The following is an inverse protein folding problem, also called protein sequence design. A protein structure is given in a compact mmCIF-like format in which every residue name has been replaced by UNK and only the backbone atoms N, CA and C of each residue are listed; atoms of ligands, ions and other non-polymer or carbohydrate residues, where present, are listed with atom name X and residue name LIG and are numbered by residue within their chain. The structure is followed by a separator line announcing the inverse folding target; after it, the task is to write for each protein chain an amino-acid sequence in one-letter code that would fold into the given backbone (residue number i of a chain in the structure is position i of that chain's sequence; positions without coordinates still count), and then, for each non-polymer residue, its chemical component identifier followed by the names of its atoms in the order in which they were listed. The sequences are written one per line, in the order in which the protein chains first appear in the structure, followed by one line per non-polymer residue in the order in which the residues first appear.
data_IF_672471400713
#
_entry.id   IF_672471400713
#
_cell.length_a   1.000
_cell.length_b   1.000
_cell.length_c   1.000
_cell.angle_alpha   90.00
_cell.angle_beta   90.00
_cell.angle_gamma   90.00
#
_symmetry.space_group_name_H-M   'P 1'
#
loop_
_entity.id
_entity.type
_entity.pdbx_description
1 polymer ?
#
# COMPACT_ATOMS: atom_id res chain seq x y z
N UNK A 1 20.04 14.36 8.34
CA UNK A 1 19.74 13.10 8.86
C UNK A 1 18.61 12.58 8.15
N UNK A 2 17.64 13.49 7.40
CA UNK A 2 16.51 13.28 6.86
C UNK A 2 16.26 12.29 5.81
N UNK A 3 17.61 12.78 4.55
CA UNK A 3 18.25 11.98 3.77
C UNK A 3 18.33 10.82 3.76
N UNK A 4 18.60 10.39 5.05
CA UNK A 4 19.78 9.11 5.35
C UNK A 4 18.09 8.08 5.49
N UNK A 5 17.16 8.42 6.09
CA UNK A 5 15.44 7.81 6.51
C UNK A 5 15.07 7.60 4.88
N UNK A 6 15.20 8.50 3.85
CA UNK A 6 14.50 8.33 2.48
C UNK A 6 14.35 7.16 2.00
N UNK A 7 16.27 6.97 1.82
CA UNK A 7 16.62 5.70 1.45
C UNK A 7 16.22 4.43 2.09
N UNK A 8 16.42 4.27 3.66
CA UNK A 8 15.55 3.27 4.59
C UNK A 8 14.14 2.94 3.92
N UNK A 9 13.65 4.01 3.94
CA UNK A 9 12.20 4.20 3.61
C UNK A 9 11.64 3.47 2.44
N UNK A 10 12.62 3.52 1.74
CA UNK A 10 12.33 3.45 0.08
C UNK A 10 12.53 1.46 -0.12
N UNK A 11 13.95 1.31 0.71
CA UNK A 11 13.85 -0.36 1.17
C UNK A 11 12.44 -1.34 1.87
N UNK A 12 12.68 0.00 3.25
CA UNK A 12 11.05 -0.72 3.80
C UNK A 12 9.92 -0.82 2.71
N UNK A 13 9.96 -0.22 2.13
CA UNK A 13 8.50 -0.10 1.81
C UNK A 13 8.56 -0.94 0.14
N UNK A 14 9.50 -1.36 -0.29
CA UNK A 14 9.64 -2.62 -1.27
C UNK A 14 9.61 -4.13 -0.74
N UNK A 15 10.23 -3.90 0.22
CA UNK A 15 10.05 -5.56 1.41
C UNK A 15 8.91 -5.71 1.90
N UNK A 16 8.27 -4.60 2.29
CA UNK A 16 6.68 -4.85 2.52
C UNK A 16 5.99 -5.33 1.21
N UNK A 17 6.06 -4.37 0.20
CA UNK A 17 5.21 -4.33 -1.19
C UNK A 17 5.30 -5.66 -1.52
N UNK A 18 6.54 -6.30 -1.96
CA UNK A 18 7.12 -7.46 -1.93
C UNK A 18 6.58 -8.84 -1.38
N UNK A 19 6.59 -8.35 0.08
CA UNK A 19 5.85 -9.90 0.97
C UNK A 19 4.40 -9.92 1.10
N UNK A 20 4.00 -8.57 0.46
CA UNK A 20 2.09 -8.63 0.07
C UNK A 20 2.21 -9.50 -1.48
N UNK A 21 3.11 -8.77 -2.05
CA UNK A 21 3.28 -9.52 -3.71
C UNK A 21 3.08 -11.29 -3.59
N UNK A 22 4.25 -11.79 -2.73
CA UNK A 22 4.87 -13.36 -2.44
C UNK A 22 3.27 -14.19 -2.18
N UNK A 23 2.27 -13.28 -1.21
CA UNK A 23 1.63 -13.48 -0.63
C UNK A 23 0.28 -14.07 -1.60
N UNK A 24 0.47 -13.30 -2.99
CA UNK A 24 0.06 -13.43 -4.31
C UNK A 24 -1.00 -14.78 -4.98
N UNK A 25 -1.09 -15.81 -4.51
CA UNK A 25 -0.70 -17.20 -5.15
C UNK A 25 -2.05 -17.10 -6.06
N UNK A 26 -2.19 -17.44 -7.35
CA UNK A 26 -3.01 -17.08 -8.40
C UNK A 26 -3.86 -18.56 -8.35
N UNK A 27 -3.20 -19.97 -8.07
CA UNK A 27 -3.95 -20.51 -7.34
C UNK A 27 -5.09 -20.92 -6.18
N UNK A 28 -4.81 -20.03 -5.19
CA UNK A 28 -5.30 -20.02 -3.85
C UNK A 28 -6.37 -19.15 -4.07
N UNK A 29 -6.22 -17.68 -4.80
CA UNK A 29 -7.01 -17.01 -5.21
C UNK A 29 -8.19 -17.44 -5.98
N UNK A 30 -8.17 -18.51 -6.94
CA UNK A 30 -9.06 -19.20 -7.65
C UNK A 30 -10.18 -20.10 -6.88
N UNK A 31 -9.77 -20.62 -5.93
CA UNK A 31 -10.23 -21.48 -4.58
C UNK A 31 -11.41 -20.19 -3.58
N UNK A 32 -11.01 -18.79 -3.38
CA UNK A 32 -12.20 -17.96 -2.98
C UNK A 32 -13.37 -18.10 -3.76
N UNK A 33 -14.16 -18.34 -2.90
CA UNK A 33 -15.41 -18.50 -3.19
C UNK A 33 -16.07 -16.72 -3.88
N UNK A 34 -16.95 -16.76 -4.53
CA UNK A 34 -17.60 -15.46 -5.25
C UNK A 34 -17.93 -14.42 -3.67
N UNK A 35 -18.57 -15.23 -2.84
CA UNK A 35 -18.91 -14.58 -1.95
C UNK A 35 -18.10 -13.33 -1.34
N UNK A 36 -16.99 -14.54 -0.40
CA UNK A 36 -15.66 -14.01 -0.21
C UNK A 36 -15.37 -12.47 -0.95
N UNK A 37 -15.03 -13.02 -2.50
CA UNK A 37 -14.81 -11.73 -3.35
C UNK A 37 -15.55 -10.42 -3.18
N UNK A 38 -16.83 -10.57 -3.52
CA UNK A 38 -17.92 -9.70 -2.85
C UNK A 38 -17.73 -8.86 -1.91
N UNK A 39 -17.56 -9.46 -0.87
CA UNK A 39 -17.28 -9.01 0.64
C UNK A 39 -16.19 -8.37 0.47
N UNK A 40 -15.28 -8.37 0.47
CA UNK A 40 -13.62 -7.99 0.13
C UNK A 40 -13.94 -6.48 -0.52
N UNK A 41 -14.26 -7.02 -1.92
CA UNK A 41 -14.21 -5.88 -2.62
C UNK A 41 -15.32 -4.68 -2.02
N UNK A 42 -16.43 -4.89 -1.37
CA UNK A 42 -17.16 -4.04 -0.39
C UNK A 42 -16.53 -3.71 0.71
N UNK A 43 -15.46 -4.41 1.62
CA UNK A 43 -15.05 -4.21 2.58
C UNK A 43 -13.66 -2.96 2.08
N UNK A 44 -13.42 -3.08 0.95
CA UNK A 44 -12.21 -1.76 -0.07
C UNK A 44 -12.70 -0.55 -0.37
N UNK A 45 -14.35 -0.92 -0.75
CA UNK A 45 -14.61 0.34 -1.73
C UNK A 45 -15.49 1.20 -0.65
N UNK A 46 -15.92 0.36 0.20
CA UNK A 46 -17.23 1.17 0.82
C UNK A 46 -16.41 2.45 1.54
N UNK A 47 -15.05 2.15 2.90
CA UNK A 47 -14.33 2.58 3.36
C UNK A 47 -13.83 4.23 2.34
N UNK A 48 -13.49 3.55 0.90
CA UNK A 48 -12.99 4.58 0.17
C UNK A 48 -14.07 6.14 -0.01
N UNK A 49 -15.16 5.42 -0.37
CA UNK A 49 -15.87 6.17 -1.34
C UNK A 49 -16.76 7.03 0.59
N UNK A 50 -17.11 6.69 1.51
CA UNK A 50 -17.18 6.90 2.72
C UNK A 50 -16.46 8.26 2.99
N UNK A 51 -15.51 7.90 3.01
CA UNK A 51 -14.11 8.83 3.94
C UNK A 51 -13.68 9.94 2.78
N UNK A 52 -14.03 9.29 1.31
CA UNK A 52 -13.75 10.77 0.30
C UNK A 52 -14.73 11.94 0.71
N UNK A 53 -16.09 11.49 0.24
CA UNK A 53 -17.55 12.01 0.72
C UNK A 53 -17.32 12.98 1.87
N UNK A 54 -16.72 11.97 3.22
CA UNK A 54 -17.11 12.68 4.84
C UNK A 54 -16.07 13.77 4.41
N UNK A 55 -14.64 13.68 3.97
CA UNK A 55 -13.45 14.68 4.44
C UNK A 55 -13.51 16.04 3.20
N UNK A 56 -14.36 15.26 1.71
CA UNK A 56 -14.52 17.25 0.99
C UNK A 56 -15.53 17.32 1.41
N UNK A 57 -16.83 16.96 2.37
CA UNK A 57 -17.60 17.57 3.04
C UNK A 57 -17.21 18.89 4.26
N UNK A 58 -16.23 17.92 4.84
CA UNK A 58 -15.79 19.30 5.74
C UNK A 58 -14.28 20.28 5.21
N UNK A 59 -14.58 20.17 4.15
CA UNK A 59 -13.94 21.34 3.18
C UNK A 59 -12.39 20.70 3.10
N UNK A 60 -11.83 19.70 3.34
CA UNK A 60 -10.87 19.15 2.57
C UNK A 60 -10.76 19.43 0.83
N UNK A 61 -9.04 20.16 0.40
CA UNK A 61 -9.10 19.71 -0.51
C UNK A 61 -9.36 18.17 -1.20
N UNK A 62 -9.83 18.18 -2.39
CA UNK A 62 -10.53 17.26 -3.08
C UNK A 62 -9.24 15.98 -3.41
N UNK A 63 -7.82 16.59 -3.99
CA UNK A 63 -6.60 15.78 -4.07
C UNK A 63 -6.19 15.18 -2.26
N UNK A 64 -6.37 15.91 -1.21
CA UNK A 64 -6.09 15.49 0.50
C UNK A 64 -7.01 14.38 0.51
N UNK A 65 -8.27 14.61 0.00
CA UNK A 65 -9.36 13.72 0.06
C UNK A 65 -9.61 12.16 -0.47
N UNK A 66 -8.76 12.48 -1.26
CA UNK A 66 -8.73 11.58 -2.52
C UNK A 66 -7.49 10.54 -1.66
N UNK A 67 -6.39 10.93 -1.44
CA UNK A 67 -5.25 10.29 -1.01
C UNK A 67 -5.71 9.99 0.89
N UNK A 68 -6.33 10.33 1.35
CA UNK A 68 -6.90 9.80 2.69
C UNK A 68 -8.00 8.48 2.68
N UNK A 69 -8.85 9.25 1.59
CA UNK A 69 -9.72 7.78 1.15
C UNK A 69 -9.25 6.61 0.76
N UNK A 70 -8.02 7.12 0.01
CA UNK A 70 -7.01 5.88 -0.76
C UNK A 70 -6.65 4.89 0.64
N UNK A 71 -5.99 5.40 1.49
CA UNK A 71 -5.75 4.84 2.74
C UNK A 71 -6.42 4.18 3.81
N UNK A 72 -7.84 4.78 3.84
CA UNK A 72 -9.37 3.86 4.09
C UNK A 72 -9.22 2.45 4.44
N UNK A 73 -8.56 1.96 2.70
CA UNK A 73 -8.99 -0.03 3.28
C UNK A 73 -7.93 -0.52 3.70
N UNK A 74 -7.06 -0.01 3.95
CA UNK A 74 -6.16 -0.67 4.26
C UNK A 74 -6.02 -1.27 5.76
N UNK A 75 -5.90 -2.86 5.60
CA UNK A 75 -6.45 -3.24 7.02
C UNK A 75 -4.93 -4.09 7.49
N UNK A 76 -5.28 -4.47 9.10
CA UNK A 76 -3.92 -4.92 9.25
C UNK A 76 -4.21 -6.67 9.90
N UNK A 77 -4.14 -7.54 8.91
CA UNK A 77 -4.42 -9.08 8.89
C UNK A 77 -4.27 -9.61 10.72
N UNK A 78 -2.35 -9.00 10.75
CA UNK A 78 -1.84 -9.78 11.99
C UNK A 78 -2.45 -9.69 13.16
N UNK A 79 -3.34 -8.87 13.70
CA UNK A 79 -4.22 -8.65 14.45
C UNK A 79 -5.60 -9.76 14.59
N UNK A 80 -6.24 -9.71 13.89
CA UNK A 80 -6.87 -10.60 13.67
C UNK A 80 -6.96 -11.74 13.40
N UNK A 81 -5.69 -12.16 12.59
CA UNK A 81 -5.22 -13.13 12.59
C UNK A 81 -4.54 -14.48 13.98
N UNK A 82 -4.24 -13.55 14.69
CA UNK A 82 -3.64 -13.15 15.96
C UNK A 82 -4.46 -13.84 17.19
N UNK A 83 -5.65 -13.42 17.10
CA UNK A 83 -6.51 -13.42 17.91
C UNK A 83 -7.37 -15.15 17.42
N UNK A 84 -7.36 -15.17 16.42
CA UNK A 84 -7.92 -16.79 15.53
C UNK A 84 -6.74 -17.75 15.78
N UNK A 85 -6.30 -17.16 15.94
CA UNK A 85 -4.76 -18.86 16.38
C UNK A 85 -4.89 -18.55 17.49
N UNK A 86 -4.73 -18.00 18.49
CA UNK A 86 -4.94 -17.78 20.08
C UNK A 86 -6.05 -18.68 20.70
N UNK A 87 -6.94 -18.54 19.96
CA UNK A 87 -8.46 -19.32 20.18
C UNK A 87 -8.50 -20.67 19.62
N UNK A 88 -7.25 -21.10 18.45
CA UNK A 88 -8.17 -21.93 17.39
C UNK A 88 -9.31 -22.00 17.05
N UNK A 89 -9.47 -20.95 16.72
CA UNK A 89 -11.29 -20.67 16.28
C UNK A 89 -11.00 -20.96 14.89
N UNK A 90 -12.13 -21.88 14.43
CA UNK A 90 -11.84 -22.57 12.97
C UNK A 90 -13.16 -22.53 12.82
N UNK A 91 -13.95 -22.84 11.52
CA UNK A 91 -15.53 -22.43 10.43
C UNK A 91 -15.64 -21.83 9.68
N UNK A 92 -16.75 -22.00 9.22
CA UNK A 92 -17.17 -20.99 7.80
C UNK A 92 -16.92 -19.31 8.11
N UNK A 93 -17.03 -18.87 9.21
CA UNK A 93 -17.11 -17.62 9.94
C UNK A 93 -15.60 -16.91 9.57
N UNK A 94 -14.86 -18.00 10.53
CA UNK A 94 -13.60 -18.01 10.32
C UNK A 94 -12.60 -17.62 8.69
N UNK A 95 -12.92 -19.26 7.70
CA UNK A 95 -12.55 -18.89 6.85
C UNK A 95 -13.11 -17.80 5.51
N UNK A 96 -14.13 -17.32 5.92
CA UNK A 96 -14.96 -15.65 5.62
C UNK A 96 -13.57 -14.51 5.94
N UNK A 97 -13.36 -14.91 7.15
CA UNK A 97 -12.47 -13.30 7.76
C UNK A 97 -11.38 -13.62 6.93
N UNK A 98 -10.29 -14.49 6.93
CA UNK A 98 -9.07 -14.92 6.68
C UNK A 98 -9.16 -15.21 4.87
N UNK A 99 -10.27 -15.14 3.97
CA UNK A 99 -10.48 -15.05 3.08
C UNK A 99 -10.43 -13.27 2.61
N UNK A 100 -11.63 -12.52 2.98
CA UNK A 100 -11.53 -11.61 3.21
C UNK A 100 -10.03 -10.33 3.49
N UNK A 101 -9.43 -10.91 4.27
CA UNK A 101 -8.06 -10.22 4.77
C UNK A 101 -7.09 -10.74 3.64
N UNK A 102 -6.70 -12.02 2.73
CA UNK A 102 -6.06 -12.37 2.18
C UNK A 102 -6.09 -11.89 0.56
N UNK A 103 -7.52 -11.16 0.40
CA UNK A 103 -7.80 -10.02 -0.73
C UNK A 103 -7.06 -8.83 -0.43
N UNK A 104 -7.12 -8.24 0.95
CA UNK A 104 -7.25 -7.19 1.38
C UNK A 104 -6.05 -6.26 1.18
N UNK A 105 -4.90 -6.65 1.24
CA UNK A 105 -3.36 -5.76 1.25
C UNK A 105 -3.20 -5.28 -0.23
N UNK A 106 -3.13 -6.37 -1.19
CA UNK A 106 -2.43 -6.12 -2.71
C UNK A 106 -3.62 -5.12 -3.40
N UNK A 107 -5.09 -5.47 -2.98
CA UNK A 107 -5.90 -4.31 -3.58
C UNK A 107 -6.26 -3.18 -2.60
N UNK A 108 -5.72 -3.05 -1.52
CA UNK A 108 -5.51 -1.86 -1.18
C UNK A 108 -4.31 -0.87 -1.75
N UNK A 109 -3.12 -1.62 -1.84
CA UNK A 109 -1.74 -0.80 -2.74
C UNK A 109 -2.25 -0.18 -4.32
N UNK A 110 -3.03 -1.46 -4.68
CA UNK A 110 -3.88 -0.79 -5.94
C UNK A 110 -4.29 0.46 -6.12
N UNK A 111 -5.70 -0.05 -5.19
CA UNK A 111 -6.34 1.29 -5.12
C UNK A 111 -5.58 2.89 -4.63
N UNK A 112 -4.36 2.60 -3.69
CA UNK A 112 -3.41 3.34 -3.60
C UNK A 112 -3.30 4.12 -4.64
N UNK A 113 -2.27 2.90 -4.99
CA UNK A 113 -1.47 3.33 -6.50
C UNK A 113 -1.79 4.29 -7.69
N UNK A 114 -3.37 3.79 -7.63
CA UNK A 114 -4.14 4.22 -8.79
C UNK A 114 -4.98 5.53 -8.35
N UNK A 115 -5.46 5.93 -6.78
CA UNK A 115 -5.79 7.29 -6.87
C UNK A 115 -4.70 8.11 -5.93
N UNK A 116 -3.62 7.51 -5.75
CA UNK A 116 -2.64 8.93 -5.46
C UNK A 116 -1.86 9.35 -6.42
N UNK A 117 -2.01 8.30 -7.62
CA UNK A 117 -1.64 9.16 -8.70
C UNK A 117 -2.60 10.30 -9.78
N UNK A 118 -3.45 9.66 -9.49
CA UNK A 118 -4.67 10.81 -9.51
C UNK A 118 -4.99 12.11 -8.76
N UNK A 119 -4.94 12.13 -7.82
CA UNK A 119 -4.39 13.25 -6.86
C UNK A 119 -3.07 13.86 -7.17
N UNK A 120 -2.21 13.48 -7.55
CA UNK A 120 -0.55 14.17 -8.02
C UNK A 120 -1.12 15.05 -9.55
N UNK A 121 -1.87 14.29 -10.32
CA UNK A 121 -2.45 15.03 -11.39
C UNK A 121 -3.10 16.01 -11.37
N UNK A 122 -4.06 16.12 -10.25
CA UNK A 122 -4.79 16.99 -10.23
C UNK A 122 -4.12 18.19 -9.43
N UNK A 123 -2.79 17.94 -8.85
CA UNK A 123 -2.56 19.12 -7.72
C UNK A 123 -1.24 19.76 -8.95
N UNK A 124 -1.05 19.38 -10.11
CA UNK A 124 0.18 19.66 -10.77
C UNK A 124 -1.00 20.39 -12.13
N UNK A 125 -2.02 20.19 -12.43
CA UNK A 125 -2.61 20.76 -13.44
C UNK A 125 -2.91 21.99 -13.23
N UNK A 126 -2.58 23.18 -13.84
CA UNK A 126 -3.32 24.48 -14.10
C UNK A 126 -4.64 24.62 -14.52
N UNK A 127 -5.56 23.62 -14.04
CA UNK A 127 -6.94 23.67 -14.50
C UNK A 127 -7.81 23.48 -15.41
N UNK A 128 -6.35 23.23 -17.03
CA UNK A 128 -7.17 23.39 -17.82
C UNK A 128 -7.74 21.63 -18.14
N UNK A 129 -8.65 21.55 -19.06
CA UNK A 129 -9.33 20.48 -19.11
C UNK A 129 -8.37 19.08 -20.02
N UNK A 130 -7.69 20.02 -20.91
CA UNK A 130 -6.61 19.01 -22.15
C UNK A 130 -5.50 18.67 -20.93
N UNK A 131 -5.29 19.34 -20.18
CA UNK A 131 -4.17 18.63 -19.30
C UNK A 131 -4.47 17.96 -18.43
N UNK A 132 -6.08 17.63 -18.09
CA UNK A 132 -5.97 16.70 -16.86
C UNK A 132 -6.13 15.42 -17.81
N UNK A 133 -6.53 15.22 -19.00
CA UNK A 133 -6.64 14.50 -19.42
C UNK A 133 -5.57 13.47 -19.78
N UNK A 134 -4.08 14.42 -20.02
CA UNK A 134 -2.88 13.89 -20.19
C UNK A 134 -2.07 13.58 -19.36
N UNK A 135 -1.96 14.28 -17.94
CA UNK A 135 -2.12 13.90 -17.04
C UNK A 135 -2.45 12.37 -16.04
N UNK A 136 -3.69 11.99 -16.63
CA UNK A 136 -4.20 11.00 -15.97
C UNK A 136 -3.57 9.58 -16.96
N UNK A 137 -3.57 10.03 -18.42
CA UNK A 137 -3.22 8.94 -19.19
C UNK A 137 -1.57 8.45 -18.55
N UNK A 138 -0.87 9.45 -18.34
CA UNK A 138 0.32 9.31 -17.97
C UNK A 138 0.28 9.01 -16.90
N UNK A 139 -0.12 8.79 -15.59
CA UNK A 139 -0.54 8.07 -14.21
C UNK A 139 -0.77 6.78 -14.63
N UNK A 140 -1.25 6.83 -15.81
CA UNK A 140 -1.90 4.92 -15.83
C UNK A 140 -1.07 4.54 -16.48
N UNK A 141 -0.33 5.22 -17.28
CA UNK A 141 0.52 4.41 -18.35
C UNK A 141 1.90 4.35 -17.09
N UNK A 142 2.04 5.13 -16.46
CA UNK A 142 3.19 4.66 -15.35
C UNK A 142 2.85 3.55 -14.52
N UNK A 143 1.70 3.43 -13.88
CA UNK A 143 1.12 2.45 -13.39
C UNK A 143 1.43 1.27 -13.67
N UNK A 144 1.08 0.92 -15.23
CA UNK A 144 0.86 -0.06 -15.88
C UNK A 144 2.74 -0.52 -15.95
N UNK A 145 3.01 0.58 -16.70
CA UNK A 145 4.65 -0.07 -16.69
C UNK A 145 5.54 -0.95 -15.16
N UNK A 146 4.75 0.12 -14.37
CA UNK A 146 5.69 -0.21 -13.16
C UNK A 146 5.03 -1.41 -12.93
N UNK A 147 3.66 -2.06 -13.33
CA UNK A 147 3.58 -3.96 -13.11
C UNK A 147 4.64 -4.70 -14.12
N UNK A 148 4.55 -3.90 -15.32
CA UNK A 148 5.56 -4.81 -16.34
C UNK A 148 6.97 -4.65 -16.08
N UNK A 149 7.47 -3.80 -15.28
CA UNK A 149 8.86 -4.08 -14.80
C UNK A 149 8.74 -4.89 -13.84
N UNK A 150 7.98 -5.08 -12.70
CA UNK A 150 7.65 -6.03 -12.22
C UNK A 150 7.48 -7.28 -12.55
N UNK A 151 7.14 -7.51 -13.31
CA UNK A 151 6.59 -9.15 -13.82
C UNK A 151 8.22 -9.31 -14.21
N UNK A 152 8.88 -8.05 -15.54
CA UNK A 152 10.10 -8.69 -15.87
C UNK A 152 11.07 -9.10 -15.28
N UNK A 153 11.18 -8.35 -13.64
CA UNK A 153 12.27 -8.48 -12.76
C UNK A 153 11.92 -9.76 -12.08
N UNK A 154 10.59 -10.55 -11.93
CA UNK A 154 10.22 -11.66 -11.58
C UNK A 154 10.58 -12.77 -12.65
N UNK A 155 10.20 -12.49 -14.14
CA UNK A 155 10.66 -13.82 -15.33
C UNK A 155 12.00 -13.75 -14.76
N UNK A 156 12.75 -12.88 -14.40
CA UNK A 156 14.30 -12.74 -14.57
C UNK A 156 15.07 -13.77 -13.52
N UNK A 157 14.31 -13.10 -12.33
CA UNK A 157 14.11 -14.44 -11.41
C UNK A 157 13.76 -16.27 -11.33
N UNK A 158 12.85 -16.05 -11.88
CA UNK A 158 12.52 -17.42 -12.35
C UNK A 158 13.44 -18.14 -13.60
N UNK A 159 13.87 -17.36 -14.52
CA UNK A 159 14.95 -17.51 -15.39
C UNK A 159 15.85 -17.72 -14.70
N UNK A 160 16.67 -16.79 -13.50
CA UNK A 160 17.99 -17.33 -13.67
C UNK A 160 18.31 -18.20 -12.20
N UNK A 161 17.26 -18.65 -11.50
CA UNK A 161 16.78 -19.82 -10.15
C UNK A 161 16.97 -21.06 -11.23
N UNK A 162 16.55 -20.98 -12.44
CA UNK A 162 17.25 -22.87 -13.03
C UNK A 162 18.63 -22.73 -13.27
N UNK A 163 19.64 -21.78 -13.65
CA UNK A 163 20.86 -21.63 -13.85
C UNK A 163 21.36 -21.49 -12.06
N UNK A 164 20.81 -21.61 -11.19
CA UNK A 164 21.50 -20.98 -9.86
C UNK A 164 21.27 -22.66 -9.34
N UNK A 165 19.96 -23.04 -9.50
CA UNK A 165 19.61 -24.09 -8.78
C UNK A 165 20.02 -25.87 -9.26
N UNK A 166 21.79 -25.83 -9.19
CA UNK A 166 22.55 -26.45 -10.21
C UNK A 166 23.19 -27.93 -8.82
N UNK A 167 22.48 -27.94 -7.64
CA UNK A 167 22.60 -28.40 -6.82
C UNK A 167 24.06 -28.50 -5.70
N UNK A 168 25.07 -27.27 -6.62
CA UNK A 168 26.57 -26.96 -5.79
C UNK A 168 26.05 -26.58 -4.36
N UNK A 169 26.86 -26.66 -3.41
CA UNK A 169 26.80 -26.13 -2.03
C UNK A 169 27.02 -24.87 -2.28
N UNK A 170 25.65 -23.95 -1.48
CA UNK A 170 25.46 -22.90 -1.48
C UNK A 170 24.47 -22.03 -2.23
N UNK A 171 23.85 -22.99 -3.55
CA UNK A 171 22.90 -22.61 -4.17
C UNK A 171 21.96 -21.48 -3.63
N UNK A 172 21.34 -21.80 -2.03
CA UNK A 172 20.51 -20.99 -1.51
C UNK A 172 20.72 -19.48 -1.30
N UNK A 173 21.90 -19.71 -0.77
CA UNK A 173 22.86 -18.00 -0.64
C UNK A 173 23.24 -17.63 -1.92
N UNK A 174 23.31 -17.91 -2.87
CA UNK A 174 23.30 -17.18 -4.26
C UNK A 174 22.28 -16.99 -4.54
N UNK A 175 20.40 -17.89 -4.92
CA UNK A 175 19.64 -17.29 -4.79
C UNK A 175 18.91 -16.52 -4.10
N UNK A 176 19.16 -16.54 -2.63
CA UNK A 176 18.73 -15.01 -1.57
C UNK A 176 19.33 -13.66 -1.86
N UNK A 177 20.89 -14.04 -2.49
CA UNK A 177 21.56 -12.81 -2.90
C UNK A 177 20.87 -12.11 -4.81
N UNK A 178 20.54 -13.56 -5.21
CA UNK A 178 19.78 -12.57 -6.46
C UNK A 178 18.39 -11.89 -6.07
N UNK A 179 17.74 -12.73 -5.18
CA UNK A 179 16.46 -11.97 -4.67
C UNK A 179 16.88 -10.74 -4.63
N UNK A 180 17.67 -10.52 -3.62
CA UNK A 180 17.98 -8.75 -2.69
C UNK A 180 18.49 -8.17 -3.81
N UNK A 181 19.16 -8.52 -4.73
CA UNK A 181 19.62 -7.79 -6.11
C UNK A 181 18.51 -7.01 -6.75
N UNK A 182 17.36 -8.66 -7.36
CA UNK A 182 16.26 -8.00 -7.71
C UNK A 182 15.02 -7.17 -7.38
N UNK A 183 15.53 -7.48 -5.81
CA UNK A 183 14.40 -6.03 -4.97
C UNK A 183 15.21 -4.68 -4.84
N UNK A 184 16.70 -4.69 -4.89
CA UNK A 184 17.41 -3.23 -5.42
C UNK A 184 17.00 -3.05 -6.39
N UNK A 185 17.21 -4.09 -7.23
CA UNK A 185 16.59 -3.40 -9.02
C UNK A 185 15.43 -2.58 -8.80
N UNK A 186 14.45 -2.93 -8.36
CA UNK A 186 13.05 -2.98 -8.30
C UNK A 186 12.54 -1.46 -7.41
N UNK A 187 13.54 -0.88 -6.80
CA UNK A 187 13.65 0.05 -6.21
C UNK A 187 14.69 0.95 -7.47
N UNK A 188 15.71 0.63 -7.38
CA UNK A 188 16.50 1.43 -8.60
C UNK A 188 15.80 1.85 -9.81
N UNK A 189 14.81 0.57 -10.58
CA UNK A 189 13.98 0.54 -11.77
C UNK A 189 13.04 1.58 -11.32
N UNK A 190 12.55 1.54 -10.21
CA UNK A 190 11.61 2.70 -9.53
C UNK A 190 11.95 4.32 -9.83
N UNK A 191 13.36 4.48 -9.33
CA UNK A 191 13.61 5.86 -9.33
C UNK A 191 14.09 6.61 -9.96
N UNK A 192 14.64 5.49 -10.90
CA UNK A 192 15.25 6.08 -12.77
C UNK A 192 14.25 6.69 -13.39
N UNK A 193 13.13 4.93 -13.46
CA UNK A 193 12.06 5.32 -14.58
C UNK A 193 10.56 6.44 -14.20
N UNK A 194 10.96 6.51 -12.59
CA UNK A 194 9.75 7.45 -12.05
C UNK A 194 8.54 6.49 -12.04
N UNK A 195 8.89 5.21 -11.55
CA UNK A 195 7.36 4.56 -11.36
C UNK A 195 6.77 4.41 -10.28
N UNK A 196 6.16 3.13 -9.57
CA UNK A 196 5.40 3.38 -8.28
C UNK A 196 6.53 2.58 -7.55
N UNK A 197 6.90 3.36 -6.41
CA UNK A 197 7.88 2.05 -5.26
C UNK A 197 7.17 1.10 -4.72
N UNK A 198 5.87 0.85 -4.70
CA UNK A 198 5.13 -0.33 -4.29
C UNK A 198 4.79 -1.24 -5.45
N UNK A 199 4.18 -1.14 -7.04
CA UNK A 199 3.85 -2.01 -7.81
C UNK A 199 4.80 -2.41 -8.04
N UNK A 200 6.24 -1.76 -8.24
CA UNK A 200 7.16 -2.70 -9.18
C UNK A 200 7.89 -3.63 -7.90
N UNK A 201 8.15 -3.33 -6.63
CA UNK A 201 8.05 -4.56 -6.21
C UNK A 201 6.79 -5.65 -5.56
N UNK A 202 6.07 -5.55 -5.76
CA UNK A 202 4.72 -6.08 -5.22
C UNK A 202 4.35 -7.11 -6.77
N UNK A 203 4.83 -6.63 -8.02
CA UNK A 203 4.54 -7.15 -8.82
C UNK A 203 5.40 -8.67 -9.45
N UNK A 204 6.87 -8.12 -8.94
CA UNK A 204 7.73 -9.10 -8.58
C UNK A 204 7.81 -10.20 -7.57
N UNK A 205 7.06 -9.95 -6.30
CA UNK A 205 6.75 -10.90 -5.29
C UNK A 205 5.42 -12.03 -6.15
N UNK A 206 4.56 -11.22 -6.65
CA UNK A 206 3.62 -12.17 -7.08
C UNK A 206 4.09 -13.07 -8.00
N UNK A 207 4.93 -12.17 -9.18
CA UNK A 207 5.69 -13.21 -10.21
C UNK A 207 6.31 -14.96 -9.60
N UNK A 208 6.96 -14.32 -8.42
CA UNK A 208 7.93 -15.32 -7.93
C UNK A 208 6.97 -16.16 -7.28
N UNK A 209 6.10 -15.76 -6.36
CA UNK A 209 4.87 -16.99 -5.80
C UNK A 209 4.37 -17.81 -6.58
N UNK A 210 4.15 -17.12 -7.73
CA UNK A 210 3.52 -18.28 -8.76
C UNK A 210 4.06 -19.06 -9.96
N UNK A 211 5.40 -18.78 -9.46
CA UNK A 211 6.58 -19.83 -10.25
C UNK A 211 7.54 -20.56 -9.24
N UNK A 212 7.56 -20.20 -8.50
CA UNK A 212 7.91 -21.30 -7.28
C UNK A 212 6.99 -22.37 -6.79
N UNK A 213 7.58 -23.32 -5.99
CA UNK A 213 6.77 -24.68 -5.52
C UNK A 213 6.75 -24.12 -3.94
N UNK A 214 5.72 -24.88 -3.23
CA UNK A 214 5.37 -24.72 -1.61
C UNK A 214 6.73 -24.57 -0.62
N UNK A 215 7.69 -25.28 -0.88
CA UNK A 215 8.86 -25.71 -0.17
C UNK A 215 9.51 -23.98 -0.61
N UNK A 216 10.00 -23.55 -1.82
CA UNK A 216 10.64 -22.36 -1.53
C UNK A 216 9.52 -21.27 -1.06
N UNK A 217 8.22 -21.49 -1.66
CA UNK A 217 7.63 -20.12 -0.94
C UNK A 217 8.04 -20.17 0.56
N UNK A 218 7.54 -20.81 1.15
CA UNK A 218 7.51 -20.77 2.89
C UNK A 218 9.23 -20.56 3.43
N UNK A 219 10.07 -20.83 2.73
CA UNK A 219 11.82 -20.18 2.44
C UNK A 219 11.57 -18.69 2.09
N UNK A 220 10.89 -18.17 0.98
CA UNK A 220 11.02 -17.01 1.15
C UNK A 220 10.49 -15.88 2.15
N UNK A 221 9.26 -16.77 2.49
CA UNK A 221 7.88 -16.04 3.58
C UNK A 221 9.09 -16.08 4.44
N UNK A 222 10.15 -16.74 4.91
CA UNK A 222 10.92 -16.84 6.72
C UNK A 222 11.60 -15.61 6.58
N UNK A 223 12.89 -16.18 4.90
CA UNK A 223 13.38 -14.86 4.97
C UNK A 223 12.97 -13.68 5.03
N UNK A 224 11.82 -13.17 4.14
CA UNK A 224 10.98 -11.95 4.23
C UNK A 224 10.85 -11.30 5.67
N UNK A 225 10.17 -12.31 6.17
CA UNK A 225 9.73 -11.96 7.29
C UNK A 225 10.69 -11.60 8.36
N UNK A 226 12.04 -12.33 8.50
CA UNK A 226 13.43 -11.97 9.30
C UNK A 226 13.39 -10.24 9.00
N UNK A 227 13.39 -9.60 7.59
CA UNK A 227 13.85 -8.52 8.01
C UNK A 227 13.06 -7.77 8.05
N UNK A 228 11.44 -7.81 7.24
CA UNK A 228 10.04 -7.62 7.59
C UNK A 228 9.55 -7.21 9.15
N UNK A 229 9.92 -7.72 10.30
CA UNK A 229 9.82 -7.62 11.83
C UNK A 229 10.71 -6.38 12.31
N UNK A 230 11.83 -6.53 11.84
CA UNK A 230 12.96 -5.36 12.61
C UNK A 230 12.82 -4.39 11.86
N UNK A 231 12.57 -4.29 10.56
CA UNK A 231 11.95 -2.99 9.68
C UNK A 231 10.88 -2.06 10.33
N UNK A 232 9.83 -3.06 10.34
CA UNK A 232 8.37 -2.54 11.40
C UNK A 232 8.87 -1.64 12.61
N UNK A 233 9.53 -2.22 13.56
CA UNK A 233 10.04 -1.70 14.85
C UNK A 233 10.80 -0.29 14.41
N UNK A 234 11.59 -0.40 13.79
CA UNK A 234 12.25 0.96 13.25
C UNK A 234 11.00 2.07 12.84
N UNK A 235 10.47 1.30 12.26
CA UNK A 235 9.51 2.41 11.15
C UNK A 235 8.19 2.77 12.20
N UNK A 236 8.14 1.92 13.17
CA UNK A 236 6.84 2.32 14.03
C UNK A 236 7.61 3.36 15.13
N UNK A 237 9.07 2.92 15.80
CA UNK A 237 9.36 3.76 16.66
C UNK A 237 9.69 5.13 15.85
N UNK A 238 9.84 5.42 14.52
CA UNK A 238 10.35 6.32 13.77
C UNK A 238 8.94 7.59 13.71
N UNK A 239 7.93 6.29 13.20
CA UNK A 239 6.51 7.43 12.83
C UNK A 239 5.87 7.63 14.67
N UNK A 240 6.40 7.12 15.70
CA UNK A 240 5.96 7.80 16.69
C UNK A 240 7.09 8.85 17.50
N UNK A 241 8.11 8.75 16.84
CA UNK A 241 9.03 10.02 17.78
C UNK A 241 8.61 11.06 16.93
N UNK A 242 8.19 11.04 15.61
CA UNK A 242 8.47 12.43 14.62
C UNK A 242 6.27 12.74 14.92
N UNK A 243 5.72 12.23 15.49
CA UNK A 243 4.50 12.52 15.46
C UNK A 243 4.54 13.96 16.26
N UNK A 244 3.55 14.81 15.42
CA UNK A 244 3.89 17.03 15.29
C UNK A 244 2.51 16.65 16.26
N UNK A 245 2.85 16.21 18.00
CA UNK A 245 1.57 16.53 18.82
C UNK A 245 1.11 18.12 18.52
N UNK A 246 1.82 18.69 18.39
CA UNK A 246 1.48 20.62 18.48
C UNK A 246 0.41 20.58 17.04
N UNK A 247 1.07 19.81 16.25
CA UNK A 247 -0.03 19.77 14.74
C UNK A 247 -1.29 18.95 15.18
N UNK A 248 -1.12 17.41 16.06
CA UNK A 248 -2.44 17.10 16.04
C UNK A 248 -3.12 17.78 17.39
N UNK A 249 -2.51 18.48 18.37
CA UNK A 249 -3.56 19.34 18.56
C UNK A 249 -4.42 20.44 18.30
N UNK A 250 -4.12 20.50 16.81
CA UNK A 250 -5.12 21.70 16.10
C UNK A 250 -6.65 20.84 16.06
N UNK A 251 -7.92 21.57 16.36
CA UNK A 251 -8.77 21.37 16.35
C UNK A 251 -9.52 20.72 14.99
N UNK A 252 -9.11 21.37 13.45
CA UNK A 252 -9.25 20.86 12.51
C UNK A 252 -8.67 19.68 12.22
N UNK A 253 -7.43 19.32 12.60
CA UNK A 253 -6.49 17.94 12.26
C UNK A 253 -7.77 16.83 12.58
N UNK A 254 -7.85 17.31 14.35
CA UNK A 254 -8.95 16.50 15.10
C UNK A 254 -9.70 16.25 14.61
N UNK A 255 -10.76 16.93 14.46
CA UNK A 255 -11.93 16.81 13.77
C UNK A 255 -11.87 15.91 12.16
N UNK A 256 -11.22 16.44 11.65
CA UNK A 256 -10.53 15.55 10.18
C UNK A 256 -9.99 14.38 10.12
N UNK A 257 -9.39 13.64 11.90
CA UNK A 257 -9.14 12.62 12.01
C UNK A 257 -10.42 11.56 12.61
N UNK A 258 -10.81 12.81 13.12
CA UNK A 258 -12.13 11.83 13.84
C UNK A 258 -13.02 11.34 12.84
N UNK A 259 -13.40 12.20 11.62
CA UNK A 259 -14.12 11.99 10.36
C UNK A 259 -13.78 10.74 10.04
N UNK A 260 -12.44 11.04 9.56
CA UNK A 260 -11.81 9.67 9.00
C UNK A 260 -11.91 8.39 9.69
N UNK A 261 -11.86 8.69 11.07
CA UNK A 261 -11.78 7.46 11.57
C UNK A 261 -13.45 6.60 11.76
N UNK A 262 -14.36 7.85 11.94
CA UNK A 262 -15.38 7.28 11.48
C UNK A 262 -16.12 6.56 10.68
N UNK A 263 -15.79 7.55 9.48
CA UNK A 263 -15.95 7.07 7.90
C UNK A 263 -15.94 6.29 7.46
N UNK A 264 -14.61 5.50 7.98
CA UNK A 264 -13.54 3.98 7.82
C UNK A 264 -14.48 3.42 8.32
N UNK A 265 -14.27 3.16 9.79
CA UNK A 265 -15.23 2.14 10.45
C UNK A 265 -16.68 1.97 10.23
N UNK A 266 -17.54 3.48 10.02
CA UNK A 266 -19.06 3.07 9.50
C UNK A 266 -18.57 2.46 8.16
N UNK A 267 -18.45 2.84 7.26
CA UNK A 267 -17.97 2.18 5.90
C UNK A 267 -17.63 1.33 5.38
N UNK A 268 -16.49 0.32 6.23
CA UNK A 268 -16.15 -1.21 6.49
C UNK A 268 -17.38 -2.05 7.14
N UNK A 269 -17.55 -1.76 7.63
CA UNK A 269 -19.28 -2.53 9.02
C UNK A 269 -20.63 -2.08 7.44
N UNK A 270 -20.84 -1.24 7.59
CA UNK A 270 -22.04 -1.21 6.56
C UNK A 270 -21.56 -1.97 5.52
N UNK A 271 -20.43 -1.33 4.52
CA UNK A 271 -19.96 -2.35 3.27
C UNK A 271 -20.38 -4.01 3.72
N UNK A 272 -19.64 -4.30 4.40
CA UNK A 272 -19.61 -6.02 4.94
C UNK A 272 -21.19 -6.70 4.75
N UNK A 273 -22.22 -5.72 6.36
CA UNK A 273 -23.37 -5.77 6.48
C UNK A 273 -23.99 -5.79 5.16
N UNK A 274 -24.54 -5.01 4.37
CA UNK A 274 -25.07 -4.84 3.24
C UNK A 274 -24.58 -5.82 2.50
N UNK A 275 -23.58 -6.11 2.30
CA UNK A 275 -23.03 -7.29 1.18
C UNK A 275 -23.20 -8.59 1.93
N UNK A 276 -23.02 -8.55 2.81
CA UNK A 276 -23.29 -10.17 3.71
C UNK A 276 -25.23 -10.33 3.67
N UNK A 277 -26.08 -9.10 3.59
CA UNK A 277 -27.36 -9.26 3.74
C UNK A 277 -27.81 -9.84 2.68
N UNK A 278 -27.46 -8.94 1.46
CA UNK A 278 -27.98 -9.25 -0.35
C UNK A 278 -27.52 -10.51 -0.51
N UNK A 279 -26.02 -11.16 -0.13
CA UNK A 279 -25.65 -12.67 -0.38
C UNK A 279 -26.32 -13.32 0.92
N UNK A 280 -27.56 -13.21 1.55
CA UNK A 280 -28.49 -13.80 2.09
C UNK A 280 -27.39 -14.61 3.32
N UNK A 281 -26.33 -14.24 3.71
CA UNK A 281 -25.14 -14.99 4.73
C UNK A 281 -25.87 -15.21 6.28
N UNK A 282 -25.31 -16.11 6.88
CA UNK A 282 -25.54 -16.61 7.99
C UNK A 282 -25.80 -15.19 9.09
N UNK A 283 -26.68 -14.98 10.00
CA UNK A 283 -26.61 -13.90 10.95
C UNK A 283 -25.13 -13.79 11.61
N UNK A 284 -24.36 -14.46 12.20
CA UNK A 284 -23.14 -13.99 13.02
C UNK A 284 -22.33 -13.69 12.00
N UNK A 285 -22.40 -14.20 10.57
CA UNK A 285 -21.58 -13.30 9.05
C UNK A 285 -22.01 -11.84 9.29
N UNK A 286 -23.29 -11.59 8.95
CA UNK A 286 -23.64 -10.42 8.42
C UNK A 286 -23.57 -9.29 9.84
N UNK A 287 -23.60 -9.65 11.03
CA UNK A 287 -23.84 -8.84 12.46
C UNK A 287 -22.27 -8.51 12.63
N UNK A 288 -21.13 -9.19 12.82
CA UNK A 288 -19.98 -9.51 13.16
C UNK A 288 -18.86 -9.49 12.43
N UNK A 289 -19.24 -9.91 10.98
CA UNK A 289 -18.56 -9.90 10.22
C UNK A 289 -17.12 -8.51 10.07
N UNK A 290 -18.01 -7.59 9.38
CA UNK A 290 -17.49 -6.17 9.53
C UNK A 290 -16.82 -5.54 10.68
N UNK A 291 -16.95 -6.46 11.88
CA UNK A 291 -16.02 -5.35 13.06
C UNK A 291 -14.64 -6.57 13.23
N UNK A 292 -14.19 -7.41 11.93
CA UNK A 292 -13.12 -7.96 12.16
C UNK A 292 -12.13 -7.43 11.44
N UNK A 293 -11.98 -6.27 10.73
CA UNK A 293 -11.36 -5.56 9.61
C UNK A 293 -11.02 -4.02 10.27
N UNK A 294 -11.18 -2.97 11.18
CA UNK A 294 -10.90 -1.98 11.70
C UNK A 294 -9.79 -1.92 12.04
N UNK A 295 -8.62 -2.75 11.92
CA UNK A 295 -7.33 -2.82 12.28
C UNK A 295 -6.53 -2.34 10.97
N UNK A 296 -5.97 -1.02 11.28
CA UNK A 296 -4.81 -0.97 10.56
C UNK A 296 -3.70 -0.54 10.93
N UNK A 297 -2.56 -0.68 10.29
CA UNK A 297 -1.01 -0.78 10.60
C UNK A 297 0.03 -0.55 9.77
N UNK A 298 0.92 -1.21 9.59
CA UNK A 298 2.19 -0.87 8.67
C UNK A 298 1.64 -0.03 7.60
N UNK A 299 0.78 -0.70 6.63
CA UNK A 299 0.76 -1.13 5.28
C UNK A 299 0.40 0.40 5.13
N UNK A 300 -0.50 1.09 6.19
CA UNK A 300 -1.34 2.14 5.66
C UNK A 300 -0.49 3.16 5.93
N UNK A 301 0.61 3.12 6.98
CA UNK A 301 1.26 4.18 7.02
C UNK A 301 2.69 4.36 5.81
N UNK A 302 3.04 3.15 5.39
CA UNK A 302 3.64 2.72 4.51
C UNK A 302 3.48 3.30 3.17
N UNK A 303 2.11 3.39 2.74
CA UNK A 303 0.95 3.90 1.75
C UNK A 303 1.45 5.77 1.71
N UNK A 304 1.44 6.06 3.38
CA UNK A 304 1.53 7.73 2.86
C UNK A 304 2.85 8.23 3.15
N UNK A 305 3.57 7.59 3.43
CA UNK A 305 5.22 7.99 3.39
C UNK A 305 5.83 7.52 1.61
N UNK A 306 4.86 6.52 1.11
CA UNK A 306 5.25 6.17 -0.42
C UNK A 306 4.38 7.48 -1.09
N UNK A 307 3.78 8.34 -0.73
CA UNK A 307 3.42 9.12 -1.55
C UNK A 307 3.86 10.04 -1.11
N UNK A 308 4.49 10.47 0.09
CA UNK A 308 5.40 11.91 0.73
C UNK A 308 6.27 11.45 -0.06
N UNK A 309 7.26 10.63 -0.74
CA UNK A 309 8.72 10.41 -1.08
C UNK A 309 8.57 10.67 -2.34
N UNK A 310 6.85 10.32 -3.05
CA UNK A 310 7.06 10.73 -4.42
C UNK A 310 7.82 11.32 -4.98
N UNK A 311 8.46 11.38 -6.05
CA UNK A 311 9.52 13.22 -6.64
C UNK A 311 8.79 13.72 -6.98
N UNK A 312 7.05 13.63 -7.53
CA UNK A 312 6.31 14.76 -7.67
C UNK A 312 5.58 15.20 -6.61
N UNK A 313 5.61 14.71 -5.28
CA UNK A 313 5.50 15.42 -4.59
C UNK A 313 6.16 16.33 -3.96
N UNK A 314 7.56 15.50 -4.01
CA UNK A 314 8.34 16.62 -3.20
C UNK A 314 9.35 17.76 -4.24
N UNK A 315 8.43 17.58 -5.91
CA UNK A 315 8.95 18.85 -6.95
C UNK A 315 7.38 19.96 -6.44
N UNK A 316 6.17 19.50 -6.31
CA UNK A 316 5.28 20.25 -5.74
C UNK A 316 5.64 21.05 -4.50
N UNK A 317 6.18 20.43 -3.62
CA UNK A 317 6.70 21.08 -2.41
C UNK A 317 7.68 22.08 -2.82
N UNK A 318 8.54 21.43 -3.38
CA UNK A 318 9.68 23.36 -3.83
C UNK A 318 9.31 24.26 -4.66
N UNK A 319 8.26 23.90 -5.44
CA UNK A 319 7.74 24.52 -6.24
C UNK A 319 6.53 26.07 -5.19
N UNK A 320 5.84 25.08 -4.93
CA UNK A 320 5.42 26.00 -3.39
C UNK A 320 6.66 26.71 -2.60
N UNK A 321 7.49 26.00 -2.09
CA UNK A 321 8.50 27.06 -1.35
C UNK A 321 8.97 28.05 -2.28
N UNK A 322 9.10 27.70 -3.80
CA UNK A 322 10.09 29.21 -4.79
C UNK A 322 8.86 29.80 -4.82
N UNK A 323 7.35 29.67 -5.00
CA UNK A 323 6.54 30.83 -5.19
C UNK A 323 6.37 31.94 -3.64
N UNK A 324 6.46 30.95 -2.02
CA UNK A 324 6.29 31.67 -0.60
C UNK A 324 7.67 32.13 -0.91
N UNK A 325 8.55 32.60 -1.61
CA UNK A 325 9.88 33.41 -0.88
C UNK A 325 9.51 34.08 -1.39
N UNK A 326 9.51 35.70 -0.83
CA UNK A 326 9.42 36.97 -1.03
C UNK A 326 10.19 37.61 -2.59
N UNK A 327 9.34 37.65 -3.90
CA UNK A 327 10.63 38.40 -4.73
C UNK A 327 11.41 39.80 -3.92
N UNK A 328 11.98 39.93 -2.94
CA UNK A 328 12.54 40.83 -2.62
C UNK A 328 13.73 40.58 -2.29
N UNK A 329 15.11 40.31 -2.95
CA UNK A 329 16.30 40.41 -2.80
C UNK A 329 17.04 41.01 -4.10
N UNK A 330 16.71 42.23 -4.53
CA UNK A 330 17.22 43.24 -5.42
C UNK A 330 17.46 44.68 -5.10
N UNK A 331 18.40 44.55 -3.79
CA UNK A 331 19.73 45.72 -3.27
C UNK A 331 19.70 44.88 -1.88
N UNK A 332 21.19 44.54 -1.75
CA UNK A 332 22.05 45.69 -1.79
C UNK A 332 23.78 44.48 -2.06
N UNK A 333 23.96 45.47 -2.91
CA UNK A 333 25.98 45.39 -3.23
C UNK A 333 26.30 45.80 -3.07
N UNK A 334 27.53 46.05 -2.36
CA UNK A 334 28.36 47.24 -1.65
C UNK A 334 28.95 47.63 -0.20
N UNK A 335 30.06 47.58 0.23
CA UNK A 335 30.47 47.36 1.58
C UNK A 335 30.26 46.21 2.55
#
# INVERSE_FOLDING_TARGET
MLHALEGFTQVALAVIAFNIGSQLVFSRLKEIGRSIVLLATAQLLAPFFVVLAAESVMGLAFPTALVLAAVAPATAPTTTYSVIRRLNASGPFVDRVLGVLALNDAAAVLIFSVASAAALTLVSADGSAATLTSALVTATTNELVSVVTGLALGVAYLGGRKLIEDGTPGWQARLTAMLLGLLVASIGSAVALGLSHLLVPLSLGAVIANGIDDAERGFLHELIRSFEEPLFIVFFVLAGAHLPLSAAAHAAILAATAVYLAGRFGGKYAGIFATATTLKLDQPTRRYLGLCFPSQGALAMGLVLAFRSSPAVSACHRQRCSRLKPRSRSSWSRC
#
